data_IF_622491354700
#
_entry.id   IF_622491354700
#
_cell.length_a   1.000
_cell.length_b   1.000
_cell.length_c   1.000
_cell.angle_alpha   90.00
_cell.angle_beta   90.00
_cell.angle_gamma   90.00
#
_symmetry.space_group_name_H-M   'P 1'
#
loop_
_entity.id
_entity.type
_entity.pdbx_description
1 polymer ?
#
# COMPACT_ATOMS: atom_id res chain seq x y z
N UNK A 1 1.76 19.88 -21.27
CA UNK A 1 2.87 20.33 -19.90
C UNK A 1 2.67 19.04 -19.48
N UNK A 2 4.27 19.19 -19.10
CA UNK A 2 4.53 17.79 -18.74
C UNK A 2 3.98 17.83 -17.03
N UNK A 3 3.21 16.77 -16.83
CA UNK A 3 2.97 16.57 -15.57
C UNK A 3 4.37 16.24 -14.73
N UNK A 4 4.69 17.18 -13.55
CA UNK A 4 5.91 16.73 -12.85
C UNK A 4 5.15 16.08 -11.59
N UNK A 5 5.62 14.28 -11.96
CA UNK A 5 4.90 13.55 -10.81
C UNK A 5 5.68 13.82 -9.78
N UNK A 6 5.46 13.72 -8.94
CA UNK A 6 6.04 14.08 -7.74
C UNK A 6 7.31 12.62 -7.07
N UNK A 7 8.35 12.77 -6.50
CA UNK A 7 8.84 12.01 -6.37
C UNK A 7 8.54 10.36 -5.83
N UNK A 8 8.09 10.24 -5.33
CA UNK A 8 6.93 8.62 -5.10
C UNK A 8 6.89 8.37 -6.44
N UNK A 9 5.93 8.89 -7.14
CA UNK A 9 5.50 8.75 -8.46
C UNK A 9 6.51 8.59 -9.47
N UNK A 10 7.68 9.22 -9.50
CA UNK A 10 8.63 9.06 -10.56
C UNK A 10 9.79 7.68 -9.86
N UNK A 11 10.09 7.46 -8.45
CA UNK A 11 9.98 6.24 -8.03
C UNK A 11 9.52 5.12 -8.52
N UNK A 12 8.04 5.02 -8.52
CA UNK A 12 6.95 4.25 -8.77
C UNK A 12 7.62 3.75 -10.27
N UNK A 13 7.11 4.90 -11.12
CA UNK A 13 7.24 4.61 -12.50
C UNK A 13 8.66 4.13 -13.34
N UNK A 14 9.72 4.54 -12.62
CA UNK A 14 10.82 4.32 -12.82
C UNK A 14 11.15 2.51 -12.32
N UNK A 15 10.35 2.18 -11.57
CA UNK A 15 10.46 0.35 -11.34
C UNK A 15 9.70 -0.33 -12.60
N UNK A 16 8.25 0.75 -12.86
CA UNK A 16 7.48 -0.09 -13.73
C UNK A 16 8.18 -0.45 -14.75
N UNK A 17 9.20 -0.12 -15.30
CA UNK A 17 9.47 0.39 -16.52
C UNK A 17 10.54 -1.13 -16.74
N UNK A 18 11.01 -1.98 -15.23
CA UNK A 18 11.61 -3.05 -15.32
C UNK A 18 11.19 -4.07 -15.59
N UNK A 19 9.94 -4.30 -14.59
CA UNK A 19 9.22 -5.39 -14.61
C UNK A 19 8.34 -5.41 -16.12
N UNK A 20 8.38 -6.91 -16.44
CA UNK A 20 7.56 -7.08 -18.31
C UNK A 20 6.15 -7.75 -17.74
N UNK A 21 6.07 -7.70 -16.39
CA UNK A 21 4.41 -8.62 -15.90
C UNK A 21 4.10 -7.56 -14.81
N UNK A 22 2.64 -7.32 -14.99
CA UNK A 22 1.73 -6.46 -14.30
C UNK A 22 2.31 -7.54 -12.27
N UNK A 23 2.27 -8.83 -12.12
CA UNK A 23 2.26 -9.40 -11.47
C UNK A 23 3.77 -9.60 -10.96
N UNK A 24 5.11 -9.29 -11.91
CA UNK A 24 6.07 -9.01 -10.80
C UNK A 24 6.11 -7.73 -10.20
N UNK A 25 5.31 -6.76 -10.59
CA UNK A 25 5.91 -5.43 -10.38
C UNK A 25 5.08 -5.43 -8.91
N UNK A 26 3.84 -6.41 -8.92
CA UNK A 26 2.93 -6.37 -7.54
C UNK A 26 3.76 -6.66 -6.81
N UNK A 27 4.11 -7.46 -6.77
CA UNK A 27 5.38 -8.55 -5.36
C UNK A 27 6.74 -7.34 -5.40
N UNK A 28 6.97 -6.54 -6.16
CA UNK A 28 8.01 -5.91 -5.70
C UNK A 28 7.08 -4.53 -5.03
N UNK A 29 5.91 -4.12 -5.74
CA UNK A 29 5.87 -3.11 -4.59
C UNK A 29 5.25 -3.46 -3.46
N UNK A 30 4.73 -4.82 -3.05
CA UNK A 30 4.90 -5.51 -1.89
C UNK A 30 5.78 -5.14 -0.90
N UNK A 31 7.07 -5.92 -1.17
CA UNK A 31 7.60 -6.03 -0.77
C UNK A 31 8.62 -4.81 -0.26
N UNK A 32 8.58 -3.50 -1.29
CA UNK A 32 8.98 -2.22 -0.72
C UNK A 32 7.85 -1.77 0.22
N UNK A 33 7.16 -1.66 0.23
CA UNK A 33 5.97 -1.27 1.14
C UNK A 33 6.31 -1.98 2.24
N UNK A 34 6.63 -3.46 2.57
CA UNK A 34 6.80 -4.08 3.91
C UNK A 34 8.07 -3.41 4.28
N UNK A 35 9.33 -3.58 3.16
CA UNK A 35 10.48 -2.84 4.03
C UNK A 35 10.13 -1.59 4.39
N UNK A 36 9.46 -0.63 3.89
CA UNK A 36 9.70 0.89 4.31
C UNK A 36 8.79 0.64 5.72
N UNK A 37 7.68 0.51 6.00
CA UNK A 37 6.84 -0.31 6.72
C UNK A 37 7.42 -0.73 8.45
N UNK A 38 8.70 -1.70 7.81
CA UNK A 38 9.62 -1.63 9.27
C UNK A 38 10.15 -0.88 8.97
N UNK A 39 11.22 -0.06 8.33
CA UNK A 39 11.93 1.04 8.57
C UNK A 39 11.11 2.28 9.36
N UNK A 40 10.44 2.68 9.14
CA UNK A 40 8.68 3.64 9.68
C UNK A 40 8.58 3.31 11.38
N UNK A 41 8.58 2.11 11.67
CA UNK A 41 8.21 1.06 12.97
C UNK A 41 9.70 1.53 13.59
N UNK A 42 10.88 1.62 13.56
CA UNK A 42 11.92 1.73 14.02
C UNK A 42 12.15 3.31 14.78
N UNK A 43 11.23 3.83 13.74
CA UNK A 43 11.48 5.69 14.03
C UNK A 43 10.15 5.62 15.04
N UNK A 44 9.32 4.83 15.74
CA UNK A 44 7.87 4.77 15.87
C UNK A 44 6.73 5.51 15.08
N UNK A 45 6.98 5.88 13.65
CA UNK A 45 5.80 5.83 13.07
C UNK A 45 5.32 4.49 12.60
N UNK A 46 3.89 4.70 12.53
CA UNK A 46 2.75 3.36 12.30
C UNK A 46 2.09 4.06 11.38
N UNK A 47 2.43 3.36 9.94
CA UNK A 47 1.32 3.44 8.59
C UNK A 47 0.39 2.56 8.56
N UNK A 48 -0.83 2.93 8.65
CA UNK A 48 -2.12 1.82 8.55
C UNK A 48 -2.14 1.79 7.23
N UNK A 49 -2.61 1.11 6.33
CA UNK A 49 -3.30 1.34 5.20
C UNK A 49 -4.79 0.70 5.14
N UNK A 50 -5.93 1.94 5.10
CA UNK A 50 -6.93 1.91 5.33
C UNK A 50 -7.67 0.82 4.60
N UNK A 51 -8.50 -0.04 5.08
CA UNK A 51 -9.18 -1.33 4.62
C UNK A 51 -9.73 -1.00 3.06
N UNK A 52 -10.01 0.31 2.68
CA UNK A 52 -11.28 0.54 1.70
C UNK A 52 -9.63 0.40 0.18
N UNK A 53 -8.74 0.86 0.42
CA UNK A 53 -7.48 0.56 -0.41
C UNK A 53 -6.84 -1.08 -0.39
N UNK A 54 -7.41 -1.57 0.35
CA UNK A 54 -7.14 -3.07 0.03
C UNK A 54 -8.23 -4.46 -0.49
N UNK A 55 -8.82 -3.79 -1.34
CA UNK A 55 -9.85 -4.38 -2.23
C UNK A 55 -10.78 -5.46 -1.44
N UNK A 56 -10.92 -5.68 -0.32
CA UNK A 56 -11.89 -6.20 -0.09
C UNK A 56 -13.33 -5.95 0.51
N UNK A 57 -14.21 -6.61 0.50
CA UNK A 57 -15.51 -5.57 0.43
C UNK A 57 -16.05 -5.26 1.77
N UNK A 58 -16.67 -4.42 2.13
CA UNK A 58 -17.23 -3.75 3.68
C UNK A 58 -18.39 -4.84 4.41
N UNK A 59 -17.70 -6.11 4.60
CA UNK A 59 -18.83 -7.02 4.97
C UNK A 59 -18.19 -7.29 6.27
N UNK A 60 -17.02 -7.37 7.11
CA UNK A 60 -16.06 -7.88 8.31
C UNK A 60 -16.37 -6.55 9.12
N UNK A 61 -16.90 -5.65 8.88
CA UNK A 61 -16.95 -4.02 10.17
C UNK A 61 -18.25 -4.23 10.76
N UNK A 62 -19.47 -5.43 10.14
CA UNK A 62 -20.22 -5.02 11.33
C UNK A 62 -20.82 -6.56 11.91
N UNK A 63 -20.03 -7.28 12.60
CA UNK A 63 -19.41 -8.34 13.50
C UNK A 63 -18.88 -7.56 14.66
N UNK A 64 -18.32 -6.53 14.83
CA UNK A 64 -18.07 -5.98 15.74
C UNK A 64 -18.87 -5.04 16.47
N UNK A 65 -20.37 -5.03 16.53
CA UNK A 65 -21.23 -4.08 16.68
C UNK A 65 -22.56 -4.28 17.27
N UNK A 66 -22.63 -5.52 17.73
CA UNK A 66 -23.46 -6.41 18.45
C UNK A 66 -22.93 -6.63 19.80
N UNK A 67 -22.51 -5.89 20.79
CA UNK A 67 -23.14 -5.98 22.27
C UNK A 67 -24.60 -5.78 22.58
N UNK A 68 -24.62 -6.62 23.96
CA UNK A 68 -25.81 -6.13 24.63
C UNK A 68 -27.29 -7.03 24.29
N UNK A 69 -27.76 -8.20 24.56
CA UNK A 69 -28.31 -8.37 25.96
C UNK A 69 -27.70 -9.57 26.68
#
# INVERSE_FOLDING_TARGET
>A
MKQEYGEVMQFLLHFREQYHTEEAYRQFLLRAMRELVGDLREFGVFISLQPEFLGRPRAAARAAGSTTD
#
